data_IF_634909496524
#
_entry.id   IF_634909496524
#
_cell.length_a   1.000
_cell.length_b   1.000
_cell.length_c   1.000
_cell.angle_alpha   90.00
_cell.angle_beta   90.00
_cell.angle_gamma   90.00
#
_symmetry.space_group_name_H-M   'P 1'
#
loop_
_entity.id
_entity.type
_entity.pdbx_description
1 polymer ?
#
# COMPACT_ATOMS: atom_id res chain seq x y z
N UNK A 1 -46.56 -31.36 44.52
CA UNK A 1 -45.31 -30.27 44.54
C UNK A 1 -44.58 -30.76 43.50
N UNK A 2 -45.29 -29.38 42.79
CA UNK A 2 -44.53 -29.20 40.73
C UNK A 2 -43.10 -28.41 40.42
N UNK A 3 -42.49 -29.88 40.26
CA UNK A 3 -40.92 -29.08 39.94
C UNK A 3 -40.94 -28.47 39.09
N UNK A 4 -40.35 -27.01 39.20
CA UNK A 4 -40.18 -26.10 37.42
C UNK A 4 -38.71 -26.28 37.19
N UNK A 5 -38.26 -26.77 36.53
CA UNK A 5 -37.24 -27.28 35.66
C UNK A 5 -37.33 -25.70 34.93
N UNK A 6 -36.25 -24.80 35.20
CA UNK A 6 -35.56 -23.28 34.43
C UNK A 6 -34.46 -23.96 33.74
N UNK A 7 -34.94 -23.55 32.08
CA UNK A 7 -34.21 -24.29 31.20
C UNK A 7 -32.80 -22.59 30.66
N UNK A 8 -31.98 -22.60 31.35
CA UNK A 8 -31.35 -21.45 31.08
C UNK A 8 -30.34 -21.78 29.93
N UNK A 9 -30.68 -20.82 28.68
CA UNK A 9 -30.29 -20.78 27.44
C UNK A 9 -28.78 -19.87 27.32
N UNK A 10 -27.61 -20.04 27.22
CA UNK A 10 -26.70 -19.50 27.71
C UNK A 10 -26.48 -19.15 26.09
N UNK A 11 -27.44 -17.96 25.61
CA UNK A 11 -26.28 -17.53 24.13
C UNK A 11 -24.76 -16.84 24.00
N UNK A 12 -24.52 -17.92 23.59
CA UNK A 12 -22.91 -17.55 22.69
C UNK A 12 -22.65 -16.26 22.14
N UNK A 13 -22.78 -15.38 22.03
CA UNK A 13 -22.23 -14.37 21.32
C UNK A 13 -20.60 -14.56 20.63
N UNK A 14 -20.70 -15.25 19.34
CA UNK A 14 -19.70 -15.52 18.18
C UNK A 14 -19.11 -14.02 18.37
N UNK A 15 -18.31 -13.06 18.68
CA UNK A 15 -17.97 -12.17 18.64
C UNK A 15 -17.11 -12.72 17.28
N UNK A 16 -17.54 -12.62 15.88
CA UNK A 16 -16.17 -12.84 15.05
C UNK A 16 -15.37 -11.72 15.02
N UNK A 17 -13.73 -11.99 15.25
CA UNK A 17 -12.90 -11.66 15.27
C UNK A 17 -12.77 -10.84 13.79
N UNK A 18 -13.07 -10.04 13.56
CA UNK A 18 -12.42 -9.30 11.91
C UNK A 18 -11.05 -9.41 12.32
N UNK A 19 -10.51 -10.01 11.69
CA UNK A 19 -8.97 -9.42 11.45
C UNK A 19 -8.61 -7.78 10.50
N UNK A 20 -8.74 -7.02 11.93
CA UNK A 20 -8.24 -5.91 10.92
C UNK A 20 -7.06 -5.59 10.19
N UNK A 21 -7.24 -5.66 8.99
CA UNK A 21 -6.10 -4.90 8.16
C UNK A 21 -5.65 -4.43 8.62
N UNK A 22 -4.11 -4.70 8.65
CA UNK A 22 -3.39 -3.41 8.50
C UNK A 22 -3.36 -1.83 7.67
N UNK A 23 -3.94 -1.03 8.42
CA UNK A 23 -3.96 0.12 7.07
C UNK A 23 -1.96 -0.34 6.78
N UNK A 24 -1.57 0.19 5.36
CA UNK A 24 -0.86 1.14 4.58
C UNK A 24 -0.43 1.94 5.22
N UNK A 25 0.34 1.93 6.16
CA UNK A 25 1.15 3.24 7.16
C UNK A 25 2.02 4.20 6.21
N UNK A 26 1.97 4.15 4.80
CA UNK A 26 3.07 4.51 3.96
C UNK A 26 4.43 3.46 3.12
N UNK A 27 4.68 2.54 4.29
CA UNK A 27 5.75 1.47 4.23
C UNK A 27 5.74 0.62 3.33
N UNK A 28 4.14 -0.15 3.63
CA UNK A 28 3.84 -1.14 2.60
C UNK A 28 3.24 -0.49 1.25
N UNK A 29 3.32 -0.65 0.14
CA UNK A 29 2.67 -0.56 -1.05
C UNK A 29 1.25 -0.89 -0.99
N UNK A 30 -0.07 -0.46 -1.27
CA UNK A 30 -1.60 -1.07 -2.07
C UNK A 30 -1.28 -1.78 -2.90
N UNK A 31 -2.24 -2.96 -2.71
CA UNK A 31 -1.57 -4.41 -3.44
C UNK A 31 -3.11 -4.06 -4.47
N UNK A 32 -2.45 -4.15 -6.42
CA UNK A 32 -3.21 -3.76 -6.81
C UNK A 32 -3.86 -5.60 -7.31
N UNK A 33 -5.64 -5.67 -6.94
CA UNK A 33 -5.96 -7.62 -7.56
C UNK A 33 -6.71 -7.19 -8.39
N UNK A 34 -6.68 -8.05 -9.23
CA UNK A 34 -7.74 -8.93 -10.52
C UNK A 34 -8.04 -7.11 -11.50
N UNK A 35 -7.04 -6.31 -11.60
CA UNK A 35 -6.95 -5.24 -12.77
C UNK A 35 -8.01 -3.70 -11.54
N UNK A 36 -7.80 -4.17 -11.07
CA UNK A 36 -8.37 -3.20 -9.55
C UNK A 36 -7.32 -2.80 -8.62
N UNK A 37 -7.40 -1.28 -8.36
CA UNK A 37 -6.58 -0.88 -6.88
C UNK A 37 -7.41 0.45 -6.62
N UNK A 38 -8.07 0.26 -5.40
CA UNK A 38 -8.68 1.34 -4.24
C UNK A 38 -8.02 1.73 -3.28
N UNK A 39 -7.79 3.43 -3.38
CA UNK A 39 -6.65 3.90 -1.93
C UNK A 39 -7.51 4.97 -1.21
N UNK A 40 -7.97 4.85 -0.12
CA UNK A 40 -8.35 6.18 0.42
C UNK A 40 -7.05 7.58 0.42
N UNK A 41 -7.68 8.81 0.13
CA UNK A 41 -6.51 9.34 -0.31
C UNK A 41 -6.03 9.86 1.33
N UNK A 42 -6.34 9.88 2.39
CA UNK A 42 -5.59 9.81 3.82
C UNK A 42 -4.85 9.14 4.50
N UNK A 43 -4.72 7.76 3.89
CA UNK A 43 -3.98 6.48 3.69
C UNK A 43 -2.76 6.96 2.90
N UNK A 44 -2.27 8.25 1.84
CA UNK A 44 -0.75 8.33 1.62
C UNK A 44 0.27 8.90 2.66
N UNK A 45 1.61 8.64 2.42
CA UNK A 45 2.48 9.77 2.72
C UNK A 45 2.49 11.31 3.24
N UNK A 46 2.13 11.82 3.88
CA UNK A 46 1.44 12.82 4.27
C UNK A 46 2.66 13.79 5.30
N UNK A 47 3.20 14.49 4.41
CA UNK A 47 4.10 14.98 5.60
C UNK A 47 4.11 16.82 5.59
N UNK A 48 3.21 17.36 5.19
CA UNK A 48 3.18 19.07 4.80
C UNK A 48 1.74 18.85 5.67
N UNK A 49 1.68 19.76 7.21
CA UNK A 49 0.52 20.10 7.51
C UNK A 49 -0.73 20.87 7.41
N UNK A 50 -0.39 21.88 5.67
CA UNK A 50 -1.09 22.07 5.17
C UNK A 50 -2.41 21.14 4.56
N UNK A 51 -1.97 20.00 4.13
CA UNK A 51 -2.57 19.21 3.87
C UNK A 51 -3.85 18.86 4.62
N UNK A 52 -5.32 19.06 4.93
CA UNK A 52 -5.83 18.85 6.17
C UNK A 52 -6.89 17.25 5.76
N UNK A 53 -7.59 16.75 6.82
CA UNK A 53 -8.33 15.29 6.27
C UNK A 53 -9.36 15.97 7.40
N UNK A 54 -10.51 15.54 6.70
CA UNK A 54 -12.08 16.03 7.46
C UNK A 54 -13.13 14.82 7.26
N UNK A 55 -14.28 15.02 7.73
CA UNK A 55 -14.89 14.16 7.60
C UNK A 55 -16.16 15.04 7.34
N UNK A 56 -17.14 14.16 6.26
CA UNK A 56 -18.81 14.92 6.20
C UNK A 56 -19.72 13.13 5.80
N UNK A 57 -20.85 13.73 6.50
CA UNK A 57 -22.00 12.43 6.22
C UNK A 57 -22.44 13.40 4.75
N UNK A 58 -22.75 12.34 4.01
CA UNK A 58 -23.61 12.15 2.74
C UNK A 58 -23.88 11.13 2.90
N UNK A 59 -25.29 10.96 2.43
CA UNK A 59 -26.55 10.22 1.75
C UNK A 59 -26.72 9.17 3.54
N UNK A 60 -26.04 9.42 4.59
CA UNK A 60 -26.09 8.74 6.02
C UNK A 60 -24.78 7.71 5.78
N UNK A 61 -23.79 7.54 5.12
CA UNK A 61 -22.57 7.75 5.19
C UNK A 61 -21.15 8.40 5.35
N UNK A 62 -20.52 8.28 6.02
CA UNK A 62 -19.20 9.16 6.89
C UNK A 62 -18.29 9.12 5.38
N UNK A 63 -17.48 10.18 5.20
CA UNK A 63 -16.91 10.40 3.89
C UNK A 63 -15.18 11.22 4.84
N UNK A 64 -14.45 10.38 4.84
CA UNK A 64 -13.59 11.15 5.11
C UNK A 64 -12.56 11.49 3.68
N UNK A 65 -12.24 12.71 3.81
CA UNK A 65 -11.55 13.27 2.27
C UNK A 65 -10.47 14.14 2.91
N UNK A 66 -9.11 14.23 1.90
CA UNK A 66 -8.14 14.98 1.80
C UNK A 66 -8.53 16.53 1.18
N UNK A 67 -7.75 17.69 2.12
CA UNK A 67 -7.62 18.67 1.41
C UNK A 67 -6.76 19.72 1.34
N UNK A 68 -6.34 20.70 0.28
CA UNK A 68 -4.75 21.62 0.68
C UNK A 68 -5.61 22.70 1.40
N UNK A 69 -4.70 23.30 2.29
CA UNK A 69 -5.34 24.55 3.00
C UNK A 69 -4.17 25.81 2.35
N UNK A 70 -3.26 25.32 2.04
CA UNK A 70 -1.75 26.44 1.84
C UNK A 70 -2.55 26.92 0.60
N UNK A 71 -1.66 27.89 0.10
CA UNK A 71 -1.91 28.78 -1.45
C UNK A 71 -1.87 27.94 -2.41
N UNK A 72 -2.72 28.54 -3.55
CA UNK A 72 -3.05 27.88 -4.39
C UNK A 72 -1.48 28.03 -5.93
N UNK A 73 -0.91 27.13 -6.44
CA UNK A 73 0.22 26.64 -6.77
C UNK A 73 0.00 25.90 -8.59
N UNK A 74 -0.42 27.11 -9.44
CA UNK A 74 -0.70 27.36 -10.42
C UNK A 74 0.09 27.03 -11.87
N UNK A 75 1.33 27.51 -11.41
CA UNK A 75 2.60 27.37 -12.37
C UNK A 75 3.36 26.73 -12.09
N UNK A 76 3.58 26.36 -10.93
CA UNK A 76 4.71 25.54 -10.20
C UNK A 76 4.22 24.35 -8.99
N UNK A 77 4.76 23.50 -8.91
CA UNK A 77 4.42 22.30 -7.78
C UNK A 77 4.87 23.32 -6.26
N UNK A 78 3.44 22.76 -5.17
CA UNK A 78 3.63 23.50 -4.09
C UNK A 78 4.71 22.84 -3.17
N UNK A 79 5.88 22.14 -3.69
CA UNK A 79 6.44 21.09 -3.14
C UNK A 79 5.93 20.64 -1.70
N UNK A 80 4.45 20.18 -1.68
CA UNK A 80 3.84 19.21 -0.56
C UNK A 80 3.53 18.02 -1.29
N UNK A 81 4.10 16.83 -1.58
CA UNK A 81 4.03 15.67 -2.36
C UNK A 81 3.01 14.78 -1.37
N UNK A 82 2.18 14.32 -1.60
CA UNK A 82 1.58 13.14 -0.88
C UNK A 82 2.18 11.85 -2.18
N UNK A 83 2.77 11.06 -1.29
CA UNK A 83 3.56 9.72 -2.02
C UNK A 83 2.57 8.79 -1.66
N UNK A 84 1.85 7.63 -2.75
CA UNK A 84 1.26 6.17 -2.75
C UNK A 84 2.15 5.64 -3.47
N UNK A 85 2.78 4.63 -2.62
CA UNK A 85 3.14 3.18 -3.21
C UNK A 85 2.15 1.79 -3.09
N UNK A 86 2.19 1.84 -4.27
CA UNK A 86 1.45 0.65 -5.53
C UNK A 86 2.04 -0.58 -5.81
N UNK A 87 1.98 -1.82 -5.45
CA UNK A 87 2.18 -3.14 -5.97
C UNK A 87 0.87 -3.82 -7.14
N UNK A 88 1.27 -3.11 -8.32
CA UNK A 88 1.00 -4.06 -9.48
C UNK A 88 1.35 -5.61 -9.85
N UNK A 89 0.00 -6.27 -9.96
CA UNK A 89 0.15 -7.86 -10.25
C UNK A 89 -0.25 -8.42 -11.46
N UNK A 90 -1.25 -7.59 -11.66
CA UNK A 90 -1.40 -7.81 -13.35
C UNK A 90 -0.91 -6.40 -14.42
N UNK A 91 -0.22 -6.77 -15.31
CA UNK A 91 0.71 -5.26 -15.86
C UNK A 91 -0.60 -5.21 -16.65
N UNK A 92 -0.18 -4.09 -17.22
CA UNK A 92 -1.35 -3.50 -18.46
C UNK A 92 -1.60 -1.98 -18.26
N UNK A 93 -2.92 -1.63 -19.19
CA UNK A 93 -3.08 -0.53 -18.80
C UNK A 93 -4.18 0.08 -17.70
N UNK A 94 -4.15 1.15 -17.22
CA UNK A 94 -5.27 1.49 -15.74
C UNK A 94 -5.66 2.69 -16.53
N UNK A 95 -7.02 3.16 -16.37
CA UNK A 95 -7.33 4.46 -16.38
C UNK A 95 -7.71 4.76 -14.90
N UNK A 96 -6.86 6.15 -14.58
CA UNK A 96 -7.25 6.39 -13.28
C UNK A 96 -8.53 7.48 -13.07
N UNK A 97 -9.13 7.65 -11.78
CA UNK A 97 -10.24 8.34 -11.61
C UNK A 97 -9.69 8.38 -9.90
N UNK A 98 -10.18 9.39 -9.90
CA UNK A 98 -10.53 9.86 -7.97
C UNK A 98 -12.00 10.38 -7.80
N UNK A 99 -12.31 10.29 -6.67
CA UNK A 99 -13.84 10.72 -6.25
C UNK A 99 -13.51 12.02 -5.67
N UNK A 100 -13.90 13.13 -6.24
CA UNK A 100 -13.66 14.25 -5.58
C UNK A 100 -15.06 15.55 -5.66
N UNK A 101 -15.04 16.64 -4.94
CA UNK A 101 -16.01 17.84 -5.38
C UNK A 101 -14.99 19.24 -4.95
N UNK A 102 -15.86 20.01 -5.03
CA UNK A 102 -15.12 21.25 -4.88
C UNK A 102 -15.73 21.55 -3.72
N UNK A 103 -14.70 21.87 -2.90
CA UNK A 103 -15.33 22.13 -1.22
C UNK A 103 -15.24 24.04 -0.69
N UNK A 104 -14.85 24.42 -2.09
CA UNK A 104 -15.36 25.92 -1.57
C UNK A 104 -15.45 26.88 -2.67
N UNK A 105 -17.20 27.79 -2.30
CA UNK A 105 -17.54 28.11 -3.68
C UNK A 105 -18.80 27.68 -4.23
N UNK A 106 -19.20 27.91 -5.22
CA UNK A 106 -19.99 27.28 -5.75
C UNK A 106 -20.05 27.48 -7.63
N UNK A 107 -18.75 27.94 -7.77
CA UNK A 107 -18.30 27.50 -9.13
C UNK A 107 -17.43 26.01 -9.46
N UNK A 108 -18.06 25.44 -10.00
CA UNK A 108 -17.35 23.97 -10.47
C UNK A 108 -15.47 24.30 -10.96
N UNK A 109 -15.71 25.25 -11.64
CA UNK A 109 -14.66 25.69 -12.39
C UNK A 109 -13.48 25.95 -11.39
N UNK A 110 -13.36 26.42 -10.04
CA UNK A 110 -12.55 26.83 -9.32
C UNK A 110 -12.36 25.82 -8.28
N UNK A 111 -10.94 26.10 -7.38
CA UNK A 111 -10.78 24.63 -6.72
C UNK A 111 -10.97 22.97 -6.80
N UNK A 112 -10.78 23.08 -8.51
CA UNK A 112 -11.10 21.98 -9.20
C UNK A 112 -10.09 21.33 -9.38
N UNK A 113 -8.48 21.14 -8.84
CA UNK A 113 -7.15 20.43 -9.47
C UNK A 113 -6.21 20.40 -8.75
N UNK A 114 -5.84 18.73 -8.96
CA UNK A 114 -4.61 18.96 -8.45
C UNK A 114 -3.17 18.32 -9.00
N UNK A 115 -1.94 18.53 -8.74
CA UNK A 115 -1.10 17.82 -9.45
C UNK A 115 -0.94 16.17 -9.49
N UNK A 116 -0.77 15.89 -10.68
CA UNK A 116 -0.91 13.85 -10.69
C UNK A 116 0.80 13.66 -11.40
N UNK A 117 0.95 12.71 -10.46
CA UNK A 117 2.14 11.83 -11.50
C UNK A 117 1.67 10.30 -11.10
N UNK A 118 1.82 9.78 -11.93
CA UNK A 118 1.93 8.28 -11.55
C UNK A 118 3.45 7.72 -12.25
N UNK A 119 4.26 6.66 -11.89
CA UNK A 119 5.16 6.23 -12.32
C UNK A 119 5.08 4.60 -12.96
N UNK A 120 4.61 4.99 -14.38
CA UNK A 120 4.51 3.51 -15.07
C UNK A 120 5.14 3.84 -16.63
N UNK A 121 5.41 3.11 -17.04
CA UNK A 121 6.23 3.01 -18.36
C UNK A 121 5.55 3.95 -19.73
N UNK A 122 4.35 4.27 -19.01
CA UNK A 122 3.50 5.56 -20.23
C UNK A 122 2.17 5.78 -19.52
N UNK A 123 2.37 7.08 -18.50
CA UNK A 123 1.61 7.79 -18.34
C UNK A 123 1.16 9.27 -19.07
N UNK A 124 -0.18 9.23 -19.57
CA UNK A 124 -0.79 10.05 -20.30
C UNK A 124 -2.59 10.29 -20.44
N UNK A 125 -2.74 10.94 -21.11
CA UNK A 125 -4.20 11.45 -21.31
C UNK A 125 -4.92 11.11 -22.50
N UNK A 126 -6.07 10.36 -22.71
CA UNK A 126 -6.32 10.56 -23.71
C UNK A 126 -8.04 10.75 -24.09
N UNK A 127 -8.08 11.59 -25.26
CA UNK A 127 -9.79 11.65 -26.12
C UNK A 127 -9.61 11.19 -27.04
N UNK A 128 -10.64 10.04 -27.53
CA UNK A 128 -10.90 9.77 -28.84
C UNK A 128 -9.52 9.58 -29.48
N UNK A 129 -9.08 8.30 -28.92
CA UNK A 129 -7.47 8.05 -29.25
C UNK A 129 -6.56 9.19 -29.37
N UNK A 130 -6.31 10.35 -29.73
CA UNK A 130 -5.45 11.34 -29.24
C UNK A 130 -4.71 11.26 -27.82
N UNK A 131 -3.79 11.12 -27.59
CA UNK A 131 -2.92 11.26 -26.52
C UNK A 131 -2.12 12.21 -26.36
N UNK A 132 -2.14 12.99 -24.63
CA UNK A 132 -1.18 13.97 -24.66
C UNK A 132 -0.34 13.49 -23.30
N UNK A 133 0.56 14.16 -22.95
CA UNK A 133 1.43 13.59 -22.51
C UNK A 133 1.88 14.46 -21.65
N UNK A 134 2.65 14.40 -19.96
CA UNK A 134 3.26 15.80 -19.26
C UNK A 134 4.68 16.33 -19.83
N UNK A 135 5.13 17.12 -19.62
CA UNK A 135 6.12 18.00 -19.59
C UNK A 135 7.09 17.08 -18.61
N UNK A 136 8.65 17.14 -18.72
CA UNK A 136 8.91 17.48 -20.13
C UNK A 136 9.05 16.21 -20.96
N UNK A 137 8.51 15.34 -21.18
CA UNK A 137 8.65 14.04 -21.62
C UNK A 137 7.96 14.72 -23.17
N UNK A 138 6.77 15.23 -23.47
CA UNK A 138 6.33 15.79 -24.92
C UNK A 138 7.42 16.67 -25.25
N UNK A 139 7.77 17.18 -24.91
CA UNK A 139 8.75 18.75 -25.35
C UNK A 139 10.09 17.85 -25.82
N UNK A 140 10.96 16.86 -25.39
CA UNK A 140 11.88 16.19 -25.57
C UNK A 140 11.76 15.42 -27.18
N UNK A 141 10.36 15.37 -27.57
CA UNK A 141 9.61 14.20 -28.98
C UNK A 141 9.04 15.15 -29.19
N UNK A 142 9.10 15.43 -30.60
CA UNK A 142 8.30 16.22 -31.50
C UNK A 142 7.09 15.68 -32.37
N UNK A 143 7.01 14.28 -31.72
CA UNK A 143 5.95 13.27 -32.34
C UNK A 143 4.79 13.33 -31.13
N UNK A 144 5.18 13.61 -29.81
CA UNK A 144 4.59 13.87 -28.43
C UNK A 144 3.45 15.16 -28.66
N UNK A 145 2.30 15.23 -28.27
CA UNK A 145 1.83 16.03 -27.93
C UNK A 145 1.80 16.46 -26.52
N UNK A 146 1.86 17.77 -25.86
CA UNK A 146 1.60 18.21 -24.38
C UNK A 146 0.45 17.86 -23.82
N UNK A 147 0.21 18.31 -22.90
CA UNK A 147 -1.09 18.32 -22.00
C UNK A 147 -1.05 19.50 -21.55
N UNK A 148 -2.06 20.26 -22.27
CA UNK A 148 -2.54 21.96 -21.33
C UNK A 148 -2.18 21.41 -19.70
N UNK A 149 -1.61 22.22 -19.25
CA UNK A 149 -1.69 22.34 -17.62
C UNK A 149 -0.37 21.35 -17.09
N UNK A 150 0.62 20.81 -17.89
CA UNK A 150 1.55 19.70 -17.38
C UNK A 150 2.10 20.78 -16.98
N UNK A 151 2.85 20.05 -16.16
CA UNK A 151 4.30 20.92 -15.31
C UNK A 151 5.79 20.31 -15.67
N UNK A 152 6.83 20.96 -15.58
CA UNK A 152 8.03 20.32 -16.24
C UNK A 152 8.89 19.13 -15.15
N UNK A 153 7.93 18.72 -14.47
CA UNK A 153 8.42 17.36 -13.68
C UNK A 153 7.91 15.85 -13.89
N UNK A 154 6.95 16.03 -14.88
CA UNK A 154 6.08 15.25 -15.57
C UNK A 154 4.39 14.81 -14.41
N UNK A 155 4.15 16.09 -13.80
CA UNK A 155 2.76 16.28 -13.76
C UNK A 155 2.25 16.37 -14.80
N UNK A 156 1.00 16.47 -14.51
CA UNK A 156 -0.39 16.53 -15.45
C UNK A 156 -1.26 17.06 -14.08
N UNK A 157 -1.77 18.38 -14.88
CA UNK A 157 -3.24 18.59 -13.98
C UNK A 157 -4.16 18.08 -13.92
N UNK A 158 -4.65 17.49 -13.08
CA UNK A 158 -5.33 16.55 -12.92
C UNK A 158 -6.85 17.18 -12.11
N UNK A 159 -7.85 17.52 -12.90
CA UNK A 159 -9.18 17.88 -12.58
C UNK A 159 -10.42 17.33 -12.45
N UNK A 160 -11.45 17.59 -11.61
CA UNK A 160 -12.99 17.10 -11.92
C UNK A 160 -14.03 18.64 -11.56
N UNK A 161 -14.83 19.14 -12.59
CA UNK A 161 -15.87 20.13 -12.32
C UNK A 161 -17.13 19.77 -11.91
N UNK A 162 -17.09 19.56 -10.58
CA UNK A 162 -18.04 18.45 -9.30
C UNK A 162 -18.06 19.86 -8.10
N UNK A 163 -19.45 20.09 -8.26
CA UNK A 163 -20.03 20.05 -6.44
C UNK A 163 -20.54 19.34 -5.62
N UNK A 164 -20.57 18.24 -6.54
CA UNK A 164 -21.34 16.83 -6.03
C UNK A 164 -20.35 15.97 -6.21
N UNK A 165 -19.63 14.90 -5.11
CA UNK A 165 -19.15 13.78 -5.26
C UNK A 165 -19.03 12.80 -5.98
N UNK A 166 -18.14 13.29 -6.77
CA UNK A 166 -18.40 12.18 -8.38
C UNK A 166 -16.81 11.24 -8.77
N UNK A 167 -16.77 10.44 -9.27
CA UNK A 167 -15.68 9.58 -9.88
C UNK A 167 -15.08 10.46 -11.10
N UNK A 168 -14.37 11.42 -11.23
CA UNK A 168 -13.88 11.88 -12.40
C UNK A 168 -12.55 12.37 -12.51
N UNK A 169 -11.77 12.11 -13.53
CA UNK A 169 -10.28 12.68 -13.42
C UNK A 169 -10.07 12.83 -15.14
N UNK A 170 -9.76 14.21 -15.07
CA UNK A 170 -9.30 14.53 -16.73
C UNK A 170 -7.85 15.58 -16.73
N UNK A 171 -6.83 15.71 -17.50
CA UNK A 171 -5.98 16.31 -17.91
C UNK A 171 -5.78 17.79 -17.81
N UNK A 172 -7.07 18.23 -18.66
CA UNK A 172 -7.23 19.63 -18.01
C UNK A 172 -8.67 20.23 -18.26
N UNK A 173 -9.22 21.84 -18.00
CA UNK A 173 -10.70 22.18 -18.35
C UNK A 173 -10.87 22.66 -20.10
N UNK A 174 -9.97 22.68 -20.79
CA UNK A 174 -10.23 23.40 -21.96
C UNK A 174 -10.69 22.24 -22.69
N UNK A 175 -9.36 21.33 -22.68
CA UNK A 175 -9.37 19.94 -23.75
C UNK A 175 -9.20 18.88 -23.05
N UNK A 176 -10.34 17.96 -22.09
CA UNK A 176 -9.85 17.00 -20.99
C UNK A 176 -9.83 15.94 -21.59
N UNK A 177 -9.21 15.27 -21.26
CA UNK A 177 -8.12 14.41 -21.79
C UNK A 177 -8.32 13.13 -20.27
N UNK A 178 -9.08 12.01 -20.57
CA UNK A 178 -9.32 10.78 -19.46
C UNK A 178 -7.40 10.64 -19.18
N UNK A 179 -7.07 10.40 -17.94
CA UNK A 179 -5.97 9.71 -17.47
C UNK A 179 -5.89 8.25 -17.35
N UNK A 180 -4.59 8.08 -18.17
CA UNK A 180 -4.13 6.49 -18.42
C UNK A 180 -2.96 6.14 -17.55
N UNK A 181 -2.31 4.92 -17.33
CA UNK A 181 -0.78 4.65 -17.12
C UNK A 181 -0.61 3.36 -17.54
N UNK A 182 0.13 3.03 -18.16
CA UNK A 182 0.74 1.70 -18.28
C UNK A 182 1.74 0.83 -17.65
N UNK A 183 1.68 -0.06 -16.82
CA UNK A 183 2.46 -0.67 -16.37
C UNK A 183 2.88 -1.81 -17.11
N UNK A 184 4.23 -2.10 -17.07
CA UNK A 184 4.75 -3.60 -18.18
C UNK A 184 5.18 -4.65 -17.16
N UNK A 185 5.31 -4.13 -16.11
CA UNK A 185 5.67 -5.38 -15.19
C UNK A 185 5.15 -5.70 -13.67
N UNK A 186 4.64 -6.91 -13.40
CA UNK A 186 4.30 -6.76 -12.02
C UNK A 186 5.45 -6.41 -10.98
N UNK A 187 5.00 -4.84 -10.46
CA UNK A 187 6.69 -4.54 -9.29
C UNK A 187 6.00 -3.50 -8.59
N UNK A 188 6.91 -2.97 -8.52
CA UNK A 188 6.08 -1.64 -7.38
C UNK A 188 6.56 -0.06 -8.25
N UNK A 189 5.31 0.39 -7.72
CA UNK A 189 4.80 1.58 -8.54
C UNK A 189 4.82 3.11 -7.17
N UNK A 190 4.82 3.96 -7.96
CA UNK A 190 4.54 5.28 -7.05
C UNK A 190 3.22 6.20 -7.73
N UNK A 191 2.68 6.54 -6.80
CA UNK A 191 1.44 7.52 -7.79
C UNK A 191 2.01 8.95 -6.69
N UNK A 192 1.91 10.14 -7.01
CA UNK A 192 2.18 11.07 -6.38
C UNK A 192 1.04 12.33 -7.00
N UNK A 193 0.67 12.68 -5.40
CA UNK A 193 -0.61 13.89 -5.95
C UNK A 193 0.23 15.45 -5.21
N UNK A 194 0.63 16.29 -5.55
CA UNK A 194 0.79 17.42 -5.11
C UNK A 194 -0.23 18.57 -5.41
N UNK A 195 -0.10 19.55 -4.33
CA UNK A 195 -0.66 20.19 -4.35
C UNK A 195 -1.14 21.74 -5.76
N UNK A 196 -2.08 21.52 -6.19
CA UNK A 196 -2.65 22.86 -7.08
C UNK A 196 -3.71 24.12 -6.37
N UNK A 197 -4.75 23.60 -6.42
CA UNK A 197 -5.89 24.72 -5.96
C UNK A 197 -6.31 24.17 -4.37
N UNK A 198 -6.30 25.26 -3.48
CA UNK A 198 -6.87 24.93 -2.29
C UNK A 198 -8.44 24.21 -2.41
N UNK A 199 -8.64 24.17 -1.55
CA UNK A 199 -10.06 23.26 -1.59
C UNK A 199 -10.34 22.25 -2.00
N UNK A 200 -9.53 21.68 -3.13
CA UNK A 200 -10.03 20.46 -4.03
C UNK A 200 -10.56 19.62 -2.89
N UNK A 201 -11.61 18.96 -2.59
CA UNK A 201 -11.63 17.24 -1.66
C UNK A 201 -11.79 16.36 -2.74
N UNK A 202 -10.52 15.50 -1.51
CA UNK A 202 -10.61 14.31 -2.52
C UNK A 202 -10.74 13.18 -2.13
N UNK A 203 -11.74 12.16 -2.31
CA UNK A 203 -11.92 11.13 -0.93
C UNK A 203 -11.06 9.90 -1.10
N UNK A 204 -11.28 9.02 -3.10
CA UNK A 204 -10.47 8.27 -2.75
C UNK A 204 -9.76 7.97 -4.27
N UNK A 205 -8.68 7.49 -4.53
CA UNK A 205 -8.64 7.22 -5.73
C UNK A 205 -9.04 6.07 -6.24
N UNK A 206 -8.85 5.33 -7.55
CA UNK A 206 -8.90 3.95 -8.32
C UNK A 206 -8.18 4.23 -9.49
N UNK A 207 -7.47 3.17 -9.84
CA UNK A 207 -7.30 2.66 -11.44
C UNK A 207 -7.54 1.01 -11.58
N UNK A 208 -8.11 0.86 -12.81
CA UNK A 208 -8.69 0.13 -13.02
C UNK A 208 -8.40 -0.29 -14.35
N UNK A 209 -7.80 -1.60 -14.89
CA UNK A 209 -8.02 -1.83 -16.58
C UNK A 209 -9.52 -1.93 -16.96
N UNK A 210 -9.13 -1.69 -18.26
CA UNK A 210 -10.53 -2.28 -19.37
C UNK A 210 -11.00 -3.20 -19.05
N UNK A 211 -10.77 -4.28 -18.79
CA UNK A 211 -11.43 -5.52 -18.39
C UNK A 211 -12.24 -5.48 -16.61
N UNK A 212 -12.29 -4.04 -16.60
CA UNK A 212 -13.31 -4.17 -14.56
C UNK A 212 -13.89 -2.93 -15.31
N UNK A 213 -15.12 -2.77 -15.43
CA UNK A 213 -16.38 -2.09 -15.64
C UNK A 213 -16.07 -0.76 -14.83
N UNK A 214 -16.38 0.56 -15.25
CA UNK A 214 -16.35 1.52 -14.37
C UNK A 214 -17.92 1.36 -13.37
N UNK A 215 -18.30 0.84 -13.50
CA UNK A 215 -20.21 0.48 -12.47
C UNK A 215 -19.12 -0.37 -11.27
N UNK A 216 -18.25 -1.56 -11.85
CA UNK A 216 -17.26 -2.29 -10.76
C UNK A 216 -16.34 -1.52 -10.06
N UNK A 217 -15.51 -0.50 -10.52
CA UNK A 217 -14.46 0.09 -10.13
C UNK A 217 -14.66 1.34 -9.51
N UNK A 218 -16.35 1.64 -9.92
CA UNK A 218 -16.50 3.20 -8.75
C UNK A 218 -17.74 2.83 -8.01
N UNK A 219 -17.65 1.42 -7.50
CA UNK A 219 -18.78 1.03 -6.23
C UNK A 219 -18.02 1.54 -5.14
N UNK A 220 -18.62 2.38 -4.49
CA UNK A 220 -18.76 2.99 -3.34
C UNK A 220 -17.98 1.86 -2.07
N UNK A 221 -18.84 0.71 -1.90
CA UNK A 221 -18.77 -0.61 -1.12
C UNK A 221 -17.48 -1.01 -1.67
N UNK A 222 -16.60 -0.64 -2.48
CA UNK A 222 -15.09 -1.52 -2.88
C UNK A 222 -14.58 -1.03 -1.34
N UNK A 223 -13.41 -1.63 -0.36
CA UNK A 223 -13.00 -1.83 0.73
C UNK A 223 -11.53 -1.06 -0.39
N UNK A 224 -10.72 -0.08 0.82
CA UNK A 224 -9.37 0.18 0.13
C UNK A 224 -8.76 -1.08 -0.01
N UNK A 225 -7.25 -1.07 -1.20
CA UNK A 225 -6.59 -2.50 -1.09
C UNK A 225 -6.25 -2.68 -0.04
N UNK A 226 -5.50 -3.99 -0.05
CA UNK A 226 -5.52 -4.07 1.05
C UNK A 226 -3.36 -3.82 0.79
N UNK A 227 -2.40 -3.94 2.10
CA UNK A 227 -1.35 -3.90 2.06
C UNK A 227 -0.76 -4.92 1.14
N UNK A 228 0.38 -4.86 0.09
CA UNK A 228 1.28 -5.88 0.20
C UNK A 228 2.35 -6.23 0.95
N UNK A 229 1.94 -7.13 2.10
CA UNK A 229 3.22 -7.47 2.53
C UNK A 229 4.03 -8.62 1.51
N UNK A 230 4.53 -8.39 1.08
CA UNK A 230 5.73 -9.21 0.66
C UNK A 230 5.57 -10.15 1.77
N UNK A 231 5.19 -11.24 1.90
CA UNK A 231 5.52 -12.56 2.99
C UNK A 231 6.68 -12.44 2.32
N UNK A 232 7.68 -11.96 3.20
CA UNK A 232 9.51 -12.09 2.85
C UNK A 232 10.29 -13.03 2.84
N UNK A 233 9.70 -13.67 1.83
CA UNK A 233 10.74 -14.57 1.03
C UNK A 233 11.38 -12.96 0.47
N UNK A 234 12.25 -12.39 1.40
CA UNK A 234 13.32 -11.11 1.70
C UNK A 234 14.51 -12.71 1.40
N UNK A 235 14.76 -12.14 -0.34
CA UNK A 235 15.84 -13.47 -0.74
C UNK A 235 16.85 -13.66 0.97
N UNK A 236 16.39 -14.30 1.74
CA UNK A 236 17.48 -14.47 2.38
C UNK A 236 18.76 -15.46 1.89
N UNK A 237 19.38 -14.54 1.66
CA UNK A 237 20.80 -15.22 0.81
C UNK A 237 20.67 -16.63 1.77
N UNK A 238 20.18 -17.66 1.39
CA UNK A 238 20.58 -18.68 1.91
C UNK A 238 21.64 -18.50 2.73
N UNK A 239 21.59 -18.47 3.93
CA UNK A 239 22.73 -18.60 4.33
C UNK A 239 23.05 -20.17 4.85
N UNK A 240 23.59 -20.72 4.10
CA UNK A 240 23.88 -22.25 4.24
C UNK A 240 24.24 -22.68 5.37
N UNK A 241 23.45 -22.53 6.89
CA UNK A 241 23.91 -23.13 8.40
C UNK A 241 23.76 -24.40 7.96
N UNK A 242 24.77 -24.79 8.56
CA UNK A 242 24.77 -26.29 9.00
C UNK A 242 24.70 -26.44 10.41
N UNK A 243 23.62 -27.54 10.79
CA UNK A 243 23.76 -27.80 12.04
C UNK A 243 23.55 -29.43 12.30
N UNK A 244 24.76 -29.84 13.23
CA UNK A 244 24.91 -30.92 13.25
C UNK A 244 25.80 -31.01 14.64
N UNK A 245 25.11 -32.59 15.45
CA UNK A 245 24.17 -33.54 14.81
C UNK A 245 22.94 -33.40 15.01
N UNK A 246 22.03 -33.53 14.27
CA UNK A 246 20.82 -33.77 13.72
C UNK A 246 19.71 -34.91 14.01
N UNK A 247 19.37 -35.48 14.21
CA UNK A 247 19.05 -36.16 15.99
C UNK A 247 20.74 -35.59 16.91
N UNK A 248 20.13 -35.16 18.16
CA UNK A 248 21.25 -35.18 19.05
C UNK A 248 20.79 -35.19 20.27
N UNK A 249 21.62 -35.86 21.69
CA UNK A 249 21.65 -35.75 22.88
C UNK A 249 22.26 -35.00 23.87
N UNK A 250 22.98 -34.29 23.09
CA UNK A 250 24.13 -33.24 24.66
C UNK A 250 24.09 -31.98 23.47
N UNK A 251 24.95 -32.14 22.58
CA UNK A 251 25.46 -30.54 21.77
C UNK A 251 24.84 -30.41 20.45
N UNK A 252 24.91 -29.54 19.80
CA UNK A 252 24.59 -29.00 18.61
C UNK A 252 25.51 -27.76 18.27
N UNK A 253 26.11 -28.18 17.06
CA UNK A 253 26.86 -27.32 15.96
C UNK A 253 26.18 -26.47 15.15
N UNK A 254 26.64 -25.16 15.13
CA UNK A 254 26.33 -24.52 13.76
C UNK A 254 27.23 -24.22 13.48
N UNK A 255 27.36 -23.83 11.73
CA UNK A 255 28.47 -23.65 11.26
C UNK A 255 27.76 -22.29 10.22
N UNK A 256 28.24 -21.60 9.12
CA UNK A 256 27.99 -20.72 8.38
C UNK A 256 27.22 -19.67 9.34
N UNK A 257 27.21 -19.61 10.33
CA UNK A 257 26.37 -17.98 11.10
C UNK A 257 26.65 -16.85 10.50
N UNK A 258 25.34 -15.91 10.26
CA UNK A 258 26.26 -14.36 10.48
C UNK A 258 26.17 -13.81 11.62
N UNK A 259 27.39 -13.05 11.65
CA UNK A 259 28.36 -12.60 12.88
C UNK A 259 26.89 -11.64 13.48
N UNK A 260 27.46 -11.30 14.78
CA UNK A 260 26.38 -10.13 15.76
C UNK A 260 24.85 -10.63 15.97
N UNK A 261 24.31 -11.82 16.14
CA UNK A 261 23.11 -12.75 16.17
C UNK A 261 22.92 -13.57 17.15
N UNK A 262 21.54 -12.74 17.91
CA UNK A 262 20.63 -14.07 18.88
C UNK A 262 20.41 -14.99 18.28
N UNK A 263 20.86 -16.17 18.69
CA UNK A 263 20.00 -17.87 18.47
C UNK A 263 19.24 -17.79 19.69
N UNK A 264 18.08 -17.92 18.82
CA UNK A 264 16.81 -18.35 20.07
C UNK A 264 16.21 -19.54 20.25
N UNK A 265 15.97 -20.30 21.22
CA UNK A 265 15.71 -21.94 20.99
C UNK A 265 14.40 -21.98 21.47
N UNK A 266 13.40 -22.28 20.65
CA UNK A 266 11.99 -22.50 21.23
C UNK A 266 11.41 -24.50 21.41
N UNK A 267 10.06 -24.42 22.38
CA UNK A 267 9.99 -25.28 21.89
C UNK A 267 8.93 -25.58 20.92
N UNK A 268 7.83 -26.90 20.92
CA UNK A 268 6.91 -26.73 20.03
C UNK A 268 5.34 -25.47 20.69
N UNK A 269 5.44 -25.26 21.59
CA UNK A 269 4.50 -24.01 21.69
C UNK A 269 4.96 -22.75 21.73
N UNK A 270 6.16 -22.78 21.66
CA UNK A 270 7.05 -21.42 21.38
C UNK A 270 7.08 -20.94 22.52
N UNK A 271 7.42 -21.93 23.83
CA UNK A 271 7.76 -20.87 24.68
C UNK A 271 9.42 -21.02 24.76
N UNK A 272 10.53 -20.07 24.98
CA UNK A 272 11.79 -20.09 24.40
C UNK A 272 12.32 -20.74 25.95
N UNK A 273 13.41 -21.72 25.60
CA UNK A 273 13.85 -22.52 25.98
C UNK A 273 15.38 -22.11 26.13
N UNK A 274 16.16 -21.14 25.32
CA UNK A 274 17.42 -20.67 25.40
C UNK A 274 17.26 -19.81 24.55
N UNK A 275 18.30 -18.62 24.64
CA UNK A 275 19.07 -17.62 23.82
C UNK A 275 20.41 -17.91 23.88
N UNK A 276 21.03 -17.05 22.71
CA UNK A 276 22.68 -17.30 22.80
C UNK A 276 22.96 -16.26 21.73
N UNK A 277 23.71 -15.13 22.11
CA UNK A 277 24.13 -14.09 21.37
C UNK A 277 25.89 -14.82 21.09
N UNK A 278 25.78 -14.96 19.96
CA UNK A 278 27.37 -15.06 19.17
C UNK A 278 27.72 -13.80 17.84
N UNK A 279 28.83 -13.44 18.15
CA UNK A 279 29.52 -12.98 17.17
C UNK A 279 30.32 -13.67 16.50
N UNK A 280 30.31 -15.23 16.35
CA UNK A 280 31.04 -16.13 15.37
C UNK A 280 30.32 -16.68 14.35
N UNK A 281 30.84 -17.29 13.14
CA UNK A 281 30.19 -17.52 12.54
C UNK A 281 30.04 -19.47 12.60
N UNK A 282 30.56 -19.51 13.80
CA UNK A 282 30.14 -21.34 14.33
C UNK A 282 29.66 -21.11 15.81
N UNK A 283 29.27 -21.69 16.22
CA UNK A 283 28.67 -21.62 17.45
C UNK A 283 28.56 -23.13 18.20
N UNK A 284 27.98 -23.75 19.55
CA UNK A 284 28.13 -24.76 19.98
C UNK A 284 27.01 -24.62 21.20
N UNK A 285 25.68 -24.76 21.11
CA UNK A 285 24.24 -24.82 21.93
C UNK A 285 24.84 -26.32 22.52
N UNK A 286 24.90 -26.42 23.81
CA UNK A 286 24.88 -27.03 25.07
C UNK A 286 22.88 -27.51 24.91
N UNK A 287 22.89 -28.45 25.04
CA UNK A 287 20.53 -29.10 25.14
C UNK A 287 20.55 -30.23 26.58
N UNK A 288 21.68 -30.35 26.88
CA UNK A 288 21.50 -31.70 27.54
C UNK A 288 20.54 -31.68 28.75
N UNK A 289 20.53 -30.13 29.20
CA UNK A 289 19.20 -30.20 30.43
C UNK A 289 17.85 -30.35 29.62
N UNK A 290 17.54 -30.21 28.50
CA UNK A 290 16.23 -30.34 27.43
C UNK A 290 15.78 -31.53 27.66
N UNK A 291 14.44 -31.50 27.68
CA UNK A 291 13.29 -33.12 27.74
C UNK A 291 13.78 -33.49 25.85
N UNK A 292 13.73 -34.74 26.05
CA UNK A 292 13.16 -35.14 24.50
C UNK A 292 12.32 -35.01 23.87
N UNK A 293 12.66 -34.29 22.30
CA UNK A 293 11.60 -33.32 21.43
C UNK A 293 11.83 -32.50 20.16
N UNK A 294 10.89 -32.26 19.86
CA UNK A 294 11.04 -31.32 18.72
C UNK A 294 11.45 -29.66 19.60
N UNK A 295 12.75 -29.02 18.60
CA UNK A 295 12.59 -28.02 18.96
C UNK A 295 12.90 -26.60 17.58
N UNK A 296 12.80 -25.86 18.04
CA UNK A 296 13.02 -24.81 16.83
C UNK A 296 14.04 -23.66 17.63
N UNK A 297 15.20 -23.58 16.18
CA UNK A 297 15.94 -22.56 16.30
C UNK A 297 15.78 -21.30 15.62
N UNK A 298 15.57 -20.37 16.08
CA UNK A 298 15.46 -19.16 15.37
C UNK A 298 16.89 -17.89 15.26
N UNK A 299 17.17 -17.25 14.32
CA UNK A 299 17.81 -16.07 14.45
C UNK A 299 17.35 -15.13 14.22
N UNK A 300 17.54 -13.20 15.05
CA UNK A 300 16.84 -12.37 15.11
C UNK A 300 18.13 -11.48 14.24
N UNK A 301 18.26 -11.49 13.48
CA UNK A 301 19.08 -10.69 12.64
C UNK A 301 18.71 -9.93 11.37
N UNK A 302 19.01 -8.55 10.85
CA UNK A 302 17.95 -7.52 10.28
C UNK A 302 17.88 -8.10 8.79
N UNK A 303 19.06 -9.05 7.98
CA UNK A 303 19.14 -9.83 7.03
C UNK A 303 19.15 -10.87 7.10
N UNK A 304 19.30 -11.59 7.77
CA UNK A 304 19.19 -13.28 8.01
C UNK A 304 18.18 -13.71 8.89
N UNK A 305 17.22 -13.61 8.69
CA UNK A 305 16.14 -14.21 9.46
C UNK A 305 16.16 -15.61 9.26
N UNK A 306 16.56 -17.15 10.33
CA UNK A 306 16.04 -18.73 10.19
C UNK A 306 15.64 -19.16 10.35
N UNK A 307 14.63 -20.31 10.27
CA UNK A 307 14.03 -20.97 11.24
C UNK A 307 14.65 -22.76 11.15
N UNK A 308 14.98 -23.47 11.90
CA UNK A 308 15.52 -24.55 11.78
C UNK A 308 15.20 -25.24 12.87
N UNK A 309 14.48 -26.69 12.63
CA UNK A 309 14.29 -28.06 13.67
C UNK A 309 15.30 -28.55 14.11
N UNK A 310 15.42 -28.78 15.32
CA UNK A 310 16.30 -29.59 15.73
C UNK A 310 15.72 -30.51 16.72
N UNK A 311 16.12 -31.94 16.41
CA UNK A 311 15.68 -32.83 17.45
C UNK A 311 16.20 -33.65 18.46
N UNK A 312 15.71 -33.70 19.52
CA UNK A 312 16.40 -33.80 21.12
C UNK A 312 16.07 -35.31 21.70
N UNK A 313 17.38 -36.37 21.46
CA UNK A 313 17.46 -37.60 21.72
C UNK A 313 16.97 -37.99 23.55
#
# INVERSE_FOLDING_TARGET
MKNKIAFIVVLLSISGLFAQTATCDGTLPFEEQNGLLTIEMESGIINDNRWQIDTETVDGEDITYLYWTGEQSFNALSNAPIVYNIKINNPGTYRFAWRMRVGLGTSPGEHNDAWLKINGEDFYGIKSGAKVYPKPMCENDANLTCAEGSSTQNFIKAFGNRLDWWFVTNTNDGDSHRVWVTFNEAKEYKITVDARSSYLFIDKMVLHRNSVSSTTAFNLSNPESSCYNALSTTKNKLVNIKIYPNPTKHLVHFDNLPENITLTLTNILGATVKKVYTTSKKETINISNLKKGVYFITSNASNSNFVKKIIKL
#
